data_IF_879283142283
#
_entry.id   IF_879283142283
#
_cell.length_a   1.000
_cell.length_b   1.000
_cell.length_c   1.000
_cell.angle_alpha   90.00
_cell.angle_beta   90.00
_cell.angle_gamma   90.00
#
_symmetry.space_group_name_H-M   'P 1'
#
loop_
_entity.id
_entity.type
_entity.pdbx_description
1 polymer ?
#
# COMPACT_ATOMS: atom_id res chain seq x y z
N UNK A 1 -17.35 -26.83 4.54
CA UNK A 1 -17.44 -27.16 6.11
C UNK A 1 -16.93 -25.29 6.62
N UNK A 2 -15.55 -25.06 6.21
CA UNK A 2 -14.72 -23.52 6.31
C UNK A 2 -16.15 -22.77 6.28
N UNK A 3 -16.94 -22.11 5.13
CA UNK A 3 -17.66 -21.29 4.80
C UNK A 3 -18.63 -21.68 5.76
N UNK A 4 -19.74 -22.60 6.43
CA UNK A 4 -20.36 -23.28 6.93
C UNK A 4 -20.35 -22.64 7.87
N UNK A 5 -19.19 -22.89 9.11
CA UNK A 5 -18.49 -22.24 10.03
C UNK A 5 -19.14 -20.85 10.58
N UNK A 6 -17.93 -20.44 9.29
CA UNK A 6 -18.30 -18.45 9.12
C UNK A 6 -19.68 -18.04 9.10
N UNK A 7 -20.48 -18.70 8.56
CA UNK A 7 -21.80 -18.06 8.34
C UNK A 7 -22.53 -18.34 9.65
N UNK A 8 -22.35 -19.69 10.46
CA UNK A 8 -22.67 -20.16 11.79
C UNK A 8 -22.18 -19.03 12.85
N UNK A 9 -21.34 -18.53 12.79
CA UNK A 9 -20.14 -17.87 13.63
C UNK A 9 -20.80 -16.14 13.36
N UNK A 10 -20.59 -15.54 12.40
CA UNK A 10 -20.77 -14.25 12.13
C UNK A 10 -22.22 -13.94 11.11
N UNK A 11 -22.90 -14.42 10.98
CA UNK A 11 -24.34 -14.33 10.16
C UNK A 11 -23.77 -14.23 8.56
N UNK A 12 -24.79 -14.67 7.85
CA UNK A 12 -24.38 -14.82 6.46
C UNK A 12 -24.59 -13.51 5.45
N UNK A 13 -25.10 -12.57 6.42
CA UNK A 13 -25.23 -11.24 5.26
C UNK A 13 -23.58 -10.30 5.72
N UNK A 14 -22.91 -10.29 7.06
CA UNK A 14 -21.55 -10.32 7.04
C UNK A 14 -20.74 -11.22 6.25
N UNK A 15 -20.99 -12.76 6.17
CA UNK A 15 -19.68 -13.55 5.46
C UNK A 15 -20.39 -13.14 3.62
N UNK A 16 -21.46 -12.98 3.24
CA UNK A 16 -21.65 -12.48 1.95
C UNK A 16 -20.80 -11.31 1.73
N UNK A 17 -20.35 -10.54 2.56
CA UNK A 17 -19.53 -8.96 2.23
C UNK A 17 -17.87 -10.06 2.19
N UNK A 18 -17.90 -10.92 2.50
CA UNK A 18 -16.54 -10.92 2.12
C UNK A 18 -16.01 -11.95 1.05
N UNK A 19 -14.36 -11.62 0.89
CA UNK A 19 -14.04 -12.11 -0.66
C UNK A 19 -12.87 -13.64 0.21
N UNK A 20 -13.48 -14.80 -0.63
CA UNK A 20 -12.78 -15.87 -0.58
C UNK A 20 -11.59 -16.18 -1.81
N UNK A 21 -10.53 -15.92 -1.31
CA UNK A 21 -9.46 -16.46 -2.33
C UNK A 21 -9.01 -17.67 -2.31
N UNK A 22 -8.84 -18.60 -2.97
CA UNK A 22 -8.38 -19.65 -3.33
C UNK A 22 -6.90 -20.21 -3.14
N UNK A 23 -5.95 -20.26 -2.30
CA UNK A 23 -4.96 -20.77 -2.01
C UNK A 23 -4.27 -19.52 -1.73
N UNK A 24 -2.77 -19.68 -2.44
CA UNK A 24 -1.51 -18.83 -2.42
C UNK A 24 -0.21 -19.01 -2.65
N UNK A 25 0.00 -17.73 -3.20
CA UNK A 25 1.32 -18.59 -4.89
C UNK A 25 1.64 -19.71 -5.39
N UNK A 26 0.64 -20.01 -5.64
CA UNK A 26 0.13 -21.54 -6.72
C UNK A 26 1.01 -21.80 -7.66
N UNK A 27 1.95 -20.70 -8.52
CA UNK A 27 2.90 -20.25 -9.38
C UNK A 27 4.11 -20.63 -8.62
N UNK A 28 4.85 -20.90 -7.14
CA UNK A 28 5.81 -21.41 -6.62
C UNK A 28 5.91 -22.49 -5.92
N UNK A 29 6.71 -23.07 -4.97
CA UNK A 29 6.80 -23.65 -4.15
C UNK A 29 5.38 -24.16 -3.18
N UNK A 30 4.67 -22.83 -2.66
CA UNK A 30 3.63 -23.86 -2.11
C UNK A 30 2.47 -24.55 -2.67
N UNK A 31 2.80 -24.78 -3.99
CA UNK A 31 1.99 -25.58 -4.56
C UNK A 31 2.96 -26.76 -5.43
N UNK A 32 3.04 -28.18 -4.83
CA UNK A 32 3.65 -28.79 -5.43
C UNK A 32 2.73 -30.40 -6.39
N UNK A 33 1.39 -29.72 -6.71
CA UNK A 33 0.50 -30.00 -7.45
C UNK A 33 0.91 -29.36 -9.31
N UNK A 34 0.36 -29.86 -10.28
CA UNK A 34 0.80 -28.85 -11.62
C UNK A 34 -0.57 -27.74 -11.79
N UNK A 35 -0.47 -27.19 -12.51
CA UNK A 35 -1.53 -26.11 -13.01
C UNK A 35 -2.83 -26.32 -12.80
N UNK A 36 -3.25 -27.48 -13.50
CA UNK A 36 -4.26 -28.42 -13.57
C UNK A 36 -5.38 -28.95 -12.66
N UNK A 37 -4.49 -29.66 -11.64
CA UNK A 37 -4.58 -29.53 -10.38
C UNK A 37 -5.48 -28.52 -9.16
N UNK A 38 -4.63 -27.22 -9.48
CA UNK A 38 -4.66 -26.20 -9.05
C UNK A 38 -5.90 -25.82 -9.62
N UNK A 39 -6.79 -25.81 -10.76
CA UNK A 39 -7.51 -25.40 -11.61
C UNK A 39 -8.79 -26.45 -11.11
N UNK A 40 -8.53 -27.52 -10.63
CA UNK A 40 -9.25 -28.94 -10.23
C UNK A 40 -9.71 -28.16 -8.58
N UNK A 41 -8.68 -27.82 -8.00
CA UNK A 41 -9.30 -27.27 -6.72
C UNK A 41 -10.03 -26.17 -6.66
N UNK A 42 -9.60 -24.78 -7.74
CA UNK A 42 -10.69 -24.18 -7.83
C UNK A 42 -11.68 -23.65 -8.09
N UNK A 43 -12.21 -24.88 -8.97
CA UNK A 43 -13.39 -25.25 -9.33
C UNK A 43 -14.31 -25.97 -8.36
N UNK A 44 -13.77 -26.68 -7.50
CA UNK A 44 -13.98 -27.39 -6.09
C UNK A 44 -14.16 -26.63 -5.34
N UNK A 45 -13.76 -25.63 -4.79
CA UNK A 45 -13.49 -24.57 -3.75
C UNK A 45 -14.62 -23.52 -3.98
N UNK A 46 -14.97 -23.02 -5.38
CA UNK A 46 -16.18 -22.12 -5.67
C UNK A 46 -17.87 -22.92 -5.41
N UNK A 47 -17.65 -24.28 -6.11
CA UNK A 47 -18.63 -25.35 -5.68
C UNK A 47 -18.92 -25.31 -3.74
N UNK A 48 -18.18 -25.77 -3.67
CA UNK A 48 -17.96 -25.35 -1.86
C UNK A 48 -18.65 -24.49 -1.02
N UNK A 49 -17.87 -22.84 -1.48
CA UNK A 49 -18.23 -21.93 -0.60
C UNK A 49 -19.86 -22.00 -1.05
N UNK A 50 -19.82 -22.09 -2.66
CA UNK A 50 -21.37 -21.50 -2.72
C UNK A 50 -22.40 -22.38 -2.47
N UNK A 51 -22.36 -23.30 -2.22
CA UNK A 51 -23.26 -24.48 -2.01
C UNK A 51 -23.06 -24.04 -0.21
N UNK A 52 -22.51 -23.85 0.37
CA UNK A 52 -22.79 -23.14 1.81
C UNK A 52 -22.91 -22.09 1.95
N UNK A 53 -22.82 -20.56 1.14
CA UNK A 53 -23.40 -19.31 1.04
C UNK A 53 -23.82 -19.28 -0.87
N UNK A 54 -24.66 -19.11 -1.32
CA UNK A 54 -25.02 -18.89 -2.47
C UNK A 54 -24.81 -17.21 -2.03
N UNK A 55 -23.70 -16.97 -3.53
CA UNK A 55 -23.78 -15.45 -4.07
C UNK A 55 -22.61 -15.09 -2.97
N UNK A 56 -21.61 -16.07 -2.40
CA UNK A 56 -20.18 -15.32 -1.80
C UNK A 56 -19.26 -15.52 -2.74
N UNK A 57 -18.60 -14.32 -2.98
CA UNK A 57 -17.71 -14.02 -3.45
C UNK A 57 -16.20 -14.72 -3.42
N UNK A 58 -15.74 -14.94 -4.80
CA UNK A 58 -15.02 -16.27 -4.69
C UNK A 58 -13.74 -15.91 -6.04
N UNK A 59 -12.27 -15.95 -5.51
CA UNK A 59 -11.58 -15.57 -6.53
C UNK A 59 -10.21 -16.05 -6.27
N UNK A 60 -9.36 -15.59 -6.89
CA UNK A 60 -7.58 -15.69 -7.04
C UNK A 60 -7.13 -15.57 -8.46
N UNK A 61 -5.79 -16.24 -8.85
CA UNK A 61 -5.29 -17.28 -7.96
C UNK A 61 -4.72 -16.36 -7.16
N UNK A 62 -3.94 -15.40 -6.59
CA UNK A 62 -2.95 -15.36 -5.81
C UNK A 62 -1.78 -15.26 -6.27
N UNK A 63 -1.32 -15.29 -7.28
CA UNK A 63 0.13 -15.57 -7.79
C UNK A 63 1.01 -14.38 -7.26
N UNK A 64 2.14 -15.09 -7.52
CA UNK A 64 3.23 -14.11 -7.39
C UNK A 64 3.49 -12.80 -8.43
N UNK A 65 4.20 -12.23 -8.47
CA UNK A 65 3.85 -10.77 -9.67
C UNK A 65 4.16 -11.37 -11.24
N UNK A 66 3.54 -10.93 -11.43
CA UNK A 66 3.09 -11.31 -13.47
C UNK A 66 4.05 -10.78 -14.20
N UNK A 67 5.10 -9.62 -13.53
CA UNK A 67 6.41 -9.47 -14.38
C UNK A 67 7.43 -10.63 -14.36
N UNK A 68 7.34 -12.37 -13.65
CA UNK A 68 8.05 -12.74 -13.58
C UNK A 68 7.50 -13.61 -14.65
N UNK A 69 7.92 -14.89 -15.72
CA UNK A 69 7.39 -15.72 -16.29
C UNK A 69 6.69 -16.45 -16.26
N UNK A 70 6.79 -17.11 -15.29
CA UNK A 70 5.94 -18.13 -14.69
C UNK A 70 4.71 -17.61 -13.75
N UNK A 71 4.57 -16.77 -13.53
CA UNK A 71 3.71 -16.09 -12.82
C UNK A 71 2.50 -15.30 -14.18
N UNK A 72 3.16 -14.90 -15.05
CA UNK A 72 2.40 -14.28 -15.84
C UNK A 72 1.82 -15.37 -16.31
N UNK A 73 2.14 -16.35 -17.08
CA UNK A 73 1.92 -17.74 -17.80
C UNK A 73 0.76 -18.19 -16.79
N UNK A 74 1.01 -18.19 -15.09
CA UNK A 74 -0.14 -18.98 -14.46
C UNK A 74 -1.43 -18.15 -14.52
N UNK A 75 -1.21 -16.81 -14.25
CA UNK A 75 -2.43 -16.43 -14.15
C UNK A 75 -3.07 -16.54 -15.70
N UNK A 76 -2.78 -16.10 -16.72
CA UNK A 76 -3.33 -15.82 -18.15
C UNK A 76 -3.98 -17.58 -18.56
N UNK A 77 -2.83 -18.74 -17.92
CA UNK A 77 -3.56 -19.93 -18.06
C UNK A 77 -5.05 -20.10 -17.31
N UNK A 78 -4.71 -19.36 -15.95
CA UNK A 78 -5.60 -19.63 -15.16
C UNK A 78 -7.49 -18.88 -15.61
N UNK A 79 -6.56 -17.74 -16.06
CA UNK A 79 -8.35 -16.51 -16.64
C UNK A 79 -8.52 -17.31 -18.13
N UNK A 80 -7.98 -18.23 -18.68
CA UNK A 80 -8.45 -19.23 -20.09
C UNK A 80 -9.14 -19.99 -19.47
N UNK A 81 -8.65 -20.53 -18.47
CA UNK A 81 -9.44 -21.79 -17.23
C UNK A 81 -10.97 -21.55 -17.26
N UNK A 82 -11.02 -20.68 -16.19
CA UNK A 82 -12.10 -20.54 -15.74
C UNK A 82 -13.19 -19.67 -16.86
N UNK A 83 -12.65 -19.44 -18.09
CA UNK A 83 -13.37 -18.41 -19.07
C UNK A 83 -14.35 -20.08 -19.36
N UNK A 84 -13.24 -20.83 -20.17
CA UNK A 84 -13.71 -21.89 -21.42
C UNK A 84 -14.34 -23.26 -20.17
N UNK A 85 -14.64 -23.29 -19.34
CA UNK A 85 -14.97 -24.13 -18.05
C UNK A 85 -16.37 -23.36 -17.57
N UNK A 86 -16.53 -22.11 -17.72
CA UNK A 86 -17.34 -21.38 -17.08
C UNK A 86 -17.39 -21.20 -15.99
N UNK A 87 -16.70 -21.42 -14.97
CA UNK A 87 -16.18 -21.34 -13.70
C UNK A 87 -16.74 -19.96 -12.92
N UNK A 88 -17.15 -19.66 -12.37
CA UNK A 88 -17.60 -18.31 -11.49
C UNK A 88 -16.04 -17.81 -11.15
N UNK A 89 -15.79 -16.48 -11.77
CA UNK A 89 -14.59 -15.79 -10.95
C UNK A 89 -15.40 -14.66 -10.77
N UNK A 90 -15.33 -14.36 -9.08
CA UNK A 90 -16.14 -12.53 -8.74
C UNK A 90 -14.52 -11.34 -8.33
N UNK A 91 -13.29 -12.00 -8.50
CA UNK A 91 -12.27 -11.19 -8.04
C UNK A 91 -10.93 -12.09 -9.14
N UNK A 92 -10.30 -11.08 -9.25
CA UNK A 92 -8.48 -11.43 -9.90
C UNK A 92 -7.89 -10.95 -8.82
N UNK A 93 -7.06 -11.98 -8.26
CA UNK A 93 -5.80 -11.56 -7.54
C UNK A 93 -4.17 -11.93 -7.62
N UNK A 94 -3.31 -11.02 -7.45
CA UNK A 94 -1.73 -11.45 -7.56
C UNK A 94 -1.20 -11.03 -6.78
N UNK A 95 -0.10 -10.96 -6.80
CA UNK A 95 1.19 -9.98 -5.58
C UNK A 95 1.82 -9.16 -6.27
N UNK A 96 2.24 -8.04 -5.73
CA UNK A 96 2.74 -7.37 -6.08
C UNK A 96 4.34 -7.13 -5.36
N UNK A 97 5.83 -7.45 -5.61
CA UNK A 97 6.73 -7.63 -4.59
C UNK A 97 7.92 -6.20 -4.87
N UNK A 98 8.35 -5.20 -4.46
CA UNK A 98 9.37 -4.64 -4.81
C UNK A 98 10.88 -5.76 -4.72
N UNK A 99 11.52 -5.32 -5.30
CA UNK A 99 13.16 -6.13 -4.93
C UNK A 99 14.42 -4.90 -4.31
N UNK A 100 14.24 -4.72 -3.01
CA UNK A 100 15.16 -3.85 -2.46
C UNK A 100 16.53 -5.13 -3.09
N UNK A 101 17.38 -3.98 -3.03
CA UNK A 101 19.01 -4.43 -2.89
C UNK A 101 19.63 -3.43 -2.28
N UNK A 102 20.92 -4.54 -1.77
CA UNK A 102 21.99 -3.93 -1.07
C UNK A 102 23.51 -3.05 -1.91
N UNK A 103 23.26 -1.69 -2.23
CA UNK A 103 24.04 -1.35 -2.48
C UNK A 103 25.18 -0.17 -1.76
N UNK A 104 26.18 -0.17 -1.61
CA UNK A 104 27.58 0.42 -1.08
C UNK A 104 26.94 -0.10 0.50
N UNK A 105 26.54 -1.07 1.08
CA UNK A 105 26.45 -1.12 2.29
C UNK A 105 24.87 -0.54 2.88
N UNK A 106 23.76 -0.15 1.41
CA UNK A 106 22.36 0.73 1.69
C UNK A 106 21.56 -0.09 1.08
N UNK A 107 20.27 -0.05 1.91
CA UNK A 107 19.13 -0.04 0.78
C UNK A 107 18.74 0.40 -0.34
N UNK A 108 18.39 -0.40 -1.36
CA UNK A 108 17.96 0.69 -2.75
C UNK A 108 16.83 -0.20 -2.99
N UNK A 109 15.67 0.76 -2.51
CA UNK A 109 13.99 -0.07 -3.28
C UNK A 109 14.10 -0.49 -4.52
N UNK A 110 13.08 -1.27 -4.98
CA UNK A 110 13.03 -1.81 -5.89
C UNK A 110 11.78 -1.75 -6.52
N UNK A 111 10.94 -0.31 -6.57
CA UNK A 111 9.91 0.28 -6.79
C UNK A 111 9.35 -0.30 -8.58
N UNK A 112 10.34 -0.12 -8.99
CA UNK A 112 10.12 -0.13 -10.48
C UNK A 112 9.70 -1.36 -10.87
N UNK A 113 10.15 -2.90 -10.21
CA UNK A 113 9.81 -4.17 -10.47
C UNK A 113 8.43 -4.38 -9.76
N UNK A 114 7.72 -3.83 -8.71
CA UNK A 114 6.42 -3.85 -8.12
C UNK A 114 5.69 -2.90 -9.40
N UNK A 115 6.01 -1.95 -9.77
CA UNK A 115 4.98 -1.57 -10.44
C UNK A 115 5.10 -2.73 -11.87
N UNK A 116 5.99 -2.43 -12.46
CA UNK A 116 5.76 -4.20 -13.66
C UNK A 116 5.21 -5.17 -13.48
N UNK A 117 5.29 -5.58 -12.14
CA UNK A 117 4.33 -7.24 -11.78
C UNK A 117 2.85 -6.59 -11.85
N UNK A 118 2.52 -5.11 -11.72
CA UNK A 118 1.63 -4.97 -11.77
C UNK A 118 0.70 -4.07 -13.20
N UNK A 119 1.76 -3.81 -13.89
CA UNK A 119 1.65 -3.46 -14.99
C UNK A 119 1.52 -4.84 -16.26
N UNK A 120 1.99 -5.86 -15.98
CA UNK A 120 1.51 -6.83 -16.47
C UNK A 120 0.78 -7.52 -16.43
N UNK A 121 0.04 -7.82 -15.12
CA UNK A 121 -1.06 -8.14 -14.30
C UNK A 121 -1.99 -7.44 -14.84
N UNK A 122 -1.85 -6.04 -14.75
CA UNK A 122 -3.13 -5.55 -15.80
C UNK A 122 -3.63 -5.93 -17.29
N UNK A 123 -2.24 -5.68 -18.08
CA UNK A 123 -2.12 -5.99 -19.05
C UNK A 123 -2.64 -7.14 -19.31
N UNK A 124 -3.02 -8.63 -18.52
CA UNK A 124 -3.22 -9.86 -18.77
C UNK A 124 -4.87 -9.71 -18.71
N UNK A 125 -5.27 -8.85 -17.32
CA UNK A 125 -6.62 -8.59 -17.12
C UNK A 125 -7.44 -8.24 -18.68
N UNK A 126 -6.69 -6.85 -18.72
CA UNK A 126 -7.20 -6.75 -19.89
C UNK A 126 -7.21 -7.33 -21.27
N UNK A 127 -6.32 -8.03 -21.92
CA UNK A 127 -6.76 -9.03 -22.67
C UNK A 127 -7.78 -10.14 -22.63
N UNK A 128 -7.80 -10.38 -21.49
CA UNK A 128 -9.01 -11.61 -20.74
C UNK A 128 -10.66 -10.44 -21.30
N UNK A 129 -10.23 -9.36 -21.26
CA UNK A 129 -11.54 -8.62 -21.45
C UNK A 129 -12.34 -8.43 -19.89
N UNK A 130 -11.55 -8.70 -19.22
CA UNK A 130 -12.05 -8.89 -17.61
C UNK A 130 -12.45 -7.60 -16.89
N UNK A 131 -11.67 -6.46 -17.59
CA UNK A 131 -11.47 -5.16 -16.71
C UNK A 131 -12.31 -4.87 -15.86
N UNK A 132 -13.71 -5.38 -16.04
CA UNK A 132 -14.82 -4.82 -14.46
C UNK A 132 -14.47 -5.52 -13.41
N UNK A 133 -14.78 -7.04 -13.83
CA UNK A 133 -13.62 -7.48 -12.46
C UNK A 133 -12.95 -6.79 -11.21
N UNK A 134 -12.98 -7.18 -10.00
CA UNK A 134 -12.53 -6.52 -8.77
C UNK A 134 -11.40 -6.73 -9.00
N UNK A 135 -10.45 -6.30 -9.37
CA UNK A 135 -8.96 -6.58 -8.34
C UNK A 135 -8.64 -6.60 -7.01
N UNK A 136 -7.74 -7.46 -6.84
CA UNK A 136 -7.39 -7.09 -5.06
C UNK A 136 -5.75 -7.45 -5.33
N UNK A 137 -4.78 -6.69 -5.05
CA UNK A 137 -3.87 -6.72 -5.04
C UNK A 137 -3.21 -7.68 -3.56
N UNK A 138 -3.56 -9.03 -3.53
CA UNK A 138 -3.54 -9.38 -2.01
C UNK A 138 -2.28 -9.48 -0.96
N UNK A 139 -1.26 -9.20 -2.01
CA UNK A 139 0.00 -8.65 -1.02
C UNK A 139 0.82 -7.62 -2.04
N UNK A 140 0.69 -6.28 -1.81
CA UNK A 140 1.57 -5.38 -2.36
C UNK A 140 2.63 -4.97 -1.46
N UNK A 141 3.95 -4.94 -1.29
CA UNK A 141 4.39 -4.98 -0.47
C UNK A 141 6.10 -4.50 -1.54
N UNK A 142 6.94 -3.81 -0.30
CA UNK A 142 8.23 -3.41 -0.87
C UNK A 142 9.20 -4.66 -0.90
N UNK A 143 9.14 -5.76 -0.56
CA UNK A 143 9.46 -6.66 -0.88
C UNK A 143 8.78 -8.59 -0.50
N UNK A 144 9.12 -9.57 -0.60
CA UNK A 144 8.47 -11.04 -0.46
C UNK A 144 8.79 -11.63 0.87
N UNK A 145 9.73 -11.36 1.57
CA UNK A 145 10.08 -12.46 3.21
C UNK A 145 9.70 -10.82 4.26
N UNK A 146 8.35 -11.22 4.86
CA UNK A 146 8.05 -10.31 5.70
C UNK A 146 8.76 -10.95 7.04
N UNK A 147 8.99 -12.11 7.12
CA UNK A 147 9.76 -12.91 8.04
C UNK A 147 11.27 -12.78 8.42
N UNK A 148 11.76 -11.83 7.57
CA UNK A 148 12.98 -11.87 7.35
C UNK A 148 13.65 -10.67 8.25
N UNK A 149 14.07 -10.64 9.57
CA UNK A 149 14.77 -9.41 10.23
C UNK A 149 16.27 -9.15 9.60
N UNK A 150 16.46 -7.97 10.85
CA UNK A 150 18.01 -7.55 10.98
C UNK A 150 18.60 -8.65 10.57
N UNK A 151 18.46 -10.00 11.47
CA UNK A 151 18.99 -10.68 11.96
C UNK A 151 19.93 -11.50 10.67
N UNK A 152 18.88 -11.51 9.79
CA UNK A 152 18.91 -12.49 8.65
C UNK A 152 20.07 -11.36 7.08
N UNK A 153 19.13 -10.29 7.24
CA UNK A 153 19.87 -9.34 6.79
C UNK A 153 19.94 -7.45 7.54
N UNK A 154 20.67 -6.95 7.92
CA UNK A 154 20.90 -5.92 8.21
C UNK A 154 20.27 -4.62 7.90
N UNK A 155 20.01 -4.41 6.59
CA UNK A 155 19.20 -4.24 5.35
C UNK A 155 18.19 -3.82 5.92
N UNK A 156 17.27 -4.68 6.20
CA UNK A 156 15.91 -4.87 6.34
C UNK A 156 15.68 -3.80 7.85
N UNK A 157 16.45 -2.68 7.86
CA UNK A 157 16.43 -1.70 9.20
C UNK A 157 15.55 -0.45 8.59
N UNK A 158 15.34 -0.65 7.36
CA UNK A 158 14.69 0.82 7.07
C UNK A 158 13.05 0.19 6.66
N UNK A 159 12.52 -0.88 7.13
CA UNK A 159 11.15 -1.50 7.43
C UNK A 159 10.54 -0.99 8.79
N UNK A 160 11.69 0.06 9.67
CA UNK A 160 11.36 0.46 10.82
C UNK A 160 10.84 2.05 10.85
N UNK A 161 11.27 2.80 9.45
CA UNK A 161 11.82 3.87 9.40
C UNK A 161 10.63 4.36 8.44
N UNK A 162 11.69 5.89 7.75
CA UNK A 162 10.40 6.62 6.90
C UNK A 162 10.12 6.32 5.54
N UNK A 163 11.66 5.70 5.42
CA UNK A 163 11.33 4.72 3.70
C UNK A 163 9.89 4.03 3.32
N UNK A 164 9.61 2.93 4.21
CA UNK A 164 8.59 2.27 4.04
C UNK A 164 7.31 3.08 3.82
N UNK A 165 7.41 3.94 4.74
CA UNK A 165 5.37 4.61 4.04
C UNK A 165 6.05 5.66 2.77
N UNK A 166 7.12 5.85 3.01
CA UNK A 166 7.12 6.98 1.64
C UNK A 166 7.55 5.96 -0.16
N UNK A 167 7.70 4.98 0.15
CA UNK A 167 7.84 3.59 -0.60
C UNK A 167 6.70 3.48 -1.25
N UNK A 168 5.56 2.92 -0.24
CA UNK A 168 4.23 2.88 -0.15
C UNK A 168 3.02 3.66 -0.82
N UNK A 169 3.63 5.23 -0.44
CA UNK A 169 3.11 6.19 -1.09
C UNK A 169 3.44 6.42 -2.17
N UNK A 170 4.59 6.39 -3.21
CA UNK A 170 5.03 6.20 -4.44
C UNK A 170 4.12 5.19 -5.41
N UNK A 171 4.43 3.74 -4.53
CA UNK A 171 3.66 2.60 -5.34
C UNK A 171 2.57 2.63 -5.41
N UNK A 172 1.81 3.46 -4.71
CA UNK A 172 0.18 3.11 -4.44
C UNK A 172 -0.43 4.28 -5.42
N UNK A 173 0.05 5.43 -5.82
CA UNK A 173 0.54 6.01 -6.67
C UNK A 173 0.58 5.63 -8.30
N UNK A 174 1.50 5.27 -8.74
CA UNK A 174 1.70 4.22 -9.47
C UNK A 174 0.70 2.86 -9.89
N UNK A 175 0.19 2.61 -8.93
CA UNK A 175 -0.85 1.26 -8.91
C UNK A 175 -1.93 2.10 -9.19
N UNK A 176 -2.48 3.37 -9.36
CA UNK A 176 -3.64 3.97 -9.51
C UNK A 176 -3.56 4.32 -10.61
N UNK A 177 -2.37 5.05 -11.24
CA UNK A 177 -1.83 5.41 -13.24
C UNK A 177 -1.50 4.02 -13.79
N UNK A 178 -1.22 2.87 -13.22
CA UNK A 178 -0.90 1.69 -13.98
C UNK A 178 -3.18 1.19 -14.38
N UNK A 179 -3.85 1.00 -12.95
CA UNK A 179 -5.23 0.98 -13.15
C UNK A 179 -5.78 2.17 -14.30
N UNK A 180 -5.92 2.97 -14.51
CA UNK A 180 -6.30 3.77 -15.17
C UNK A 180 -5.94 3.78 -16.53
N UNK A 181 -4.39 3.63 -16.62
CA UNK A 181 -3.99 3.12 -18.04
C UNK A 181 -4.48 1.93 -18.69
N UNK A 182 -4.96 1.21 -18.20
CA UNK A 182 -5.30 -0.36 -18.46
C UNK A 182 -6.60 -0.72 -18.26
N UNK A 183 -7.43 0.38 -17.92
CA UNK A 183 -8.84 0.63 -17.64
C UNK A 183 -9.41 -0.60 -16.82
N UNK A 184 -8.85 -0.60 -15.37
CA UNK A 184 -9.52 -1.62 -14.45
C UNK A 184 -9.60 -1.64 -13.12
N UNK A 185 -10.56 -2.34 -12.86
CA UNK A 185 -11.27 -2.09 -11.56
C UNK A 185 -10.06 -2.54 -10.59
N UNK A 186 -9.19 -1.80 -10.21
CA UNK A 186 -8.67 -2.00 -9.21
C UNK A 186 -9.14 -1.51 -7.49
N UNK A 187 -9.81 -2.80 -6.71
CA UNK A 187 -10.49 -2.21 -5.62
C UNK A 187 -9.51 -2.24 -4.41
N UNK A 188 -8.64 -3.03 -4.01
CA UNK A 188 -7.42 -3.09 -3.00
C UNK A 188 -6.00 -3.37 -3.19
N UNK A 189 -5.65 -3.14 -2.57
CA UNK A 189 -3.74 -3.07 -2.08
C UNK A 189 -3.86 -3.87 -0.63
N UNK A 190 -3.44 -4.81 -0.33
CA UNK A 190 -3.09 -4.86 1.16
C UNK A 190 -1.66 -5.54 1.00
N UNK A 191 -1.21 -5.42 2.48
CA UNK A 191 0.10 -5.59 2.92
C UNK A 191 0.17 -6.14 4.33
N UNK A 192 0.71 -7.42 4.53
CA UNK A 192 1.03 -7.95 5.96
C UNK A 192 2.60 -8.31 6.33
N UNK A 193 2.70 -7.95 7.30
CA UNK A 193 1.77 -8.93 8.61
C UNK A 193 1.65 -7.15 9.38
N UNK A 194 0.90 -7.29 10.45
CA UNK A 194 0.44 -6.23 11.56
C UNK A 194 1.42 -6.62 12.66
N UNK A 195 1.87 -7.78 13.55
CA UNK A 195 2.79 -7.72 14.62
C UNK A 195 3.54 -9.51 14.55
N UNK A 196 4.82 -9.63 14.63
CA UNK A 196 5.48 -10.43 15.06
C UNK A 196 5.38 -11.02 16.38
N UNK A 197 4.49 -11.53 17.21
CA UNK A 197 4.55 -11.72 18.30
C UNK A 197 5.81 -12.33 19.41
N UNK A 198 6.28 -12.14 20.36
CA UNK A 198 7.49 -12.42 20.94
C UNK A 198 9.26 -12.04 20.03
N UNK A 199 9.12 -10.82 19.75
CA UNK A 199 10.33 -10.17 18.96
C UNK A 199 11.00 -9.77 19.26
N UNK A 200 12.08 -9.00 19.03
CA UNK A 200 12.77 -7.84 19.82
C UNK A 200 12.27 -6.51 18.89
N UNK A 201 12.11 -5.65 20.06
CA UNK A 201 11.57 -3.91 19.02
C UNK A 201 12.24 -3.68 17.90
N UNK A 202 11.71 -3.76 16.76
CA UNK A 202 12.47 -2.85 15.60
C UNK A 202 13.46 -3.77 15.07
N UNK A 203 13.06 -5.24 15.21
CA UNK A 203 13.71 -6.07 14.50
C UNK A 203 13.74 -6.17 13.06
N UNK A 204 13.58 -5.22 12.43
CA UNK A 204 13.14 -5.27 10.93
C UNK A 204 12.36 -6.42 10.24
N UNK A 205 11.39 -6.57 10.82
CA UNK A 205 10.43 -7.53 10.02
C UNK A 205 9.65 -6.68 9.24
N UNK A 206 8.95 -7.16 8.38
CA UNK A 206 7.70 -6.35 7.47
C UNK A 206 6.63 -6.34 8.18
N UNK A 207 6.39 -5.38 8.83
CA UNK A 207 5.41 -5.34 9.97
C UNK A 207 4.94 -3.99 10.55
N UNK A 208 3.47 -3.53 10.80
CA UNK A 208 3.01 -2.26 10.90
C UNK A 208 3.25 -1.85 12.51
N UNK A 209 3.46 -3.36 12.84
CA UNK A 209 3.98 -2.86 14.76
C UNK A 209 4.98 -3.26 15.24
N UNK A 210 5.75 -3.41 16.07
CA UNK A 210 6.64 -4.05 16.80
C UNK A 210 6.17 -3.68 18.67
N UNK A 211 5.90 -5.31 19.29
CA UNK A 211 5.50 -4.83 20.84
C UNK A 211 4.44 -4.46 21.30
N UNK A 212 3.24 -3.75 19.99
CA UNK A 212 2.13 -3.07 20.48
C UNK A 212 3.04 -1.42 20.05
N UNK A 213 4.19 -1.23 19.89
CA UNK A 213 4.55 0.33 18.73
C UNK A 213 4.11 0.34 17.38
N UNK A 214 3.61 0.97 17.19
CA UNK A 214 3.38 1.23 15.57
C UNK A 214 4.46 2.19 15.17
N UNK A 215 4.82 1.59 13.50
CA UNK A 215 5.74 1.96 12.93
C UNK A 215 5.21 2.50 11.98
N UNK A 216 5.80 3.78 11.53
CA UNK A 216 5.70 5.04 10.44
C UNK A 216 4.59 4.11 9.50
N UNK A 217 4.76 2.97 8.83
CA UNK A 217 3.94 2.66 7.80
C UNK A 217 2.72 2.34 8.69
N UNK A 218 2.25 2.30 9.70
CA UNK A 218 0.98 2.20 10.04
C UNK A 218 0.09 3.73 9.69
N UNK A 219 1.07 4.71 10.25
CA UNK A 219 0.93 6.01 10.02
C UNK A 219 0.23 6.53 8.54
N UNK A 220 1.01 5.81 7.51
CA UNK A 220 0.48 6.18 6.62
C UNK A 220 -0.71 5.51 6.15
N UNK A 221 -1.26 4.08 6.43
CA UNK A 221 -2.70 3.66 6.23
C UNK A 221 -3.30 4.69 7.17
N UNK A 222 -3.59 5.12 7.98
CA UNK A 222 -4.27 6.13 8.99
C UNK A 222 -4.09 7.51 8.52
N UNK A 223 -3.21 7.67 7.51
CA UNK A 223 -3.57 8.92 6.76
C UNK A 223 -4.42 8.68 5.51
N UNK A 224 -4.45 7.48 4.96
CA UNK A 224 -5.23 6.88 3.39
C UNK A 224 -6.74 6.51 3.99
N UNK A 225 -6.64 6.38 5.11
CA UNK A 225 -8.07 6.03 5.96
C UNK A 225 -8.76 7.47 6.08
N UNK A 226 -7.46 8.52 6.79
CA UNK A 226 -8.95 10.34 6.55
C UNK A 226 -8.82 10.57 5.07
N UNK A 227 -8.59 9.81 3.68
CA UNK A 227 -9.08 10.90 2.86
C UNK A 227 -10.12 9.87 1.99
N UNK A 228 -11.08 10.61 2.60
CA UNK A 228 -12.86 10.70 1.92
C UNK A 228 -12.75 11.34 0.72
N UNK A 229 -14.14 10.38 -0.49
CA UNK A 229 -14.76 11.21 -1.01
C UNK A 229 -14.05 10.10 -2.42
N UNK A 230 -13.55 10.81 -3.46
CA UNK A 230 -13.08 10.36 -4.71
C UNK A 230 -11.66 11.14 -5.11
N UNK A 231 -11.43 10.29 -5.76
CA UNK A 231 -9.76 10.89 -6.34
C UNK A 231 -9.96 11.44 -7.41
N UNK A 232 -9.35 13.02 -7.21
CA UNK A 232 -9.14 13.75 -7.94
C UNK A 232 -7.96 14.25 -8.47
N UNK A 233 -8.05 15.05 -9.76
CA UNK A 233 -6.88 15.47 -10.60
C UNK A 233 -5.44 16.22 -9.61
N UNK A 234 -4.42 15.30 -9.89
CA UNK A 234 -2.97 15.86 -9.00
C UNK A 234 -1.89 16.20 -10.37
N UNK A 235 -1.56 17.20 -10.42
CA UNK A 235 -0.13 17.72 -11.23
C UNK A 235 0.95 17.95 -10.09
N UNK A 236 2.15 17.36 -10.50
CA UNK A 236 3.28 17.88 -9.16
C UNK A 236 4.62 18.48 -10.64
N UNK A 237 5.35 19.84 -10.37
CA UNK A 237 6.36 19.70 -11.08
C UNK A 237 7.67 18.24 -10.56
N UNK A 238 7.68 18.49 -9.54
CA UNK A 238 9.04 17.31 -9.10
C UNK A 238 8.39 16.29 -9.40
N UNK A 239 7.11 15.71 -9.89
CA UNK A 239 6.77 14.01 -10.19
C UNK A 239 7.61 13.72 -11.43
N UNK A 240 8.18 12.13 -11.05
CA UNK A 240 8.48 11.78 -12.15
C UNK A 240 7.84 10.86 -12.93
N UNK A 241 8.34 10.55 -14.42
CA UNK A 241 7.05 9.63 -15.14
C UNK A 241 6.80 8.35 -14.46
N UNK A 242 5.67 8.28 -14.70
CA UNK A 242 5.69 6.47 -14.53
C UNK A 242 6.31 5.73 -15.56
N UNK A 243 6.67 5.98 -16.66
CA UNK A 243 7.77 4.91 -17.49
C UNK A 243 8.78 5.31 -16.92
N UNK A 244 9.39 6.07 -16.85
CA UNK A 244 11.03 6.59 -16.41
C UNK A 244 11.41 5.70 -15.21
N UNK A 245 9.96 5.47 -13.79
CA UNK A 245 10.01 5.05 -12.44
C UNK A 245 10.08 3.46 -12.98
N UNK A 246 8.81 2.66 -14.24
CA UNK A 246 9.01 1.58 -14.23
C UNK A 246 10.19 0.65 -15.06
N UNK A 247 10.86 1.99 -15.81
CA UNK A 247 12.44 1.21 -16.62
C UNK A 247 13.49 1.98 -15.40
N UNK A 248 13.75 2.81 -14.57
CA UNK A 248 15.12 2.61 -14.03
C UNK A 248 14.48 3.11 -12.41
N UNK A 249 13.31 2.64 -11.87
CA UNK A 249 13.17 3.13 -10.57
C UNK A 249 13.11 4.98 -9.59
N UNK A 250 13.44 5.03 -8.90
CA UNK A 250 13.56 6.41 -8.29
C UNK A 250 14.81 6.74 -8.12
N UNK A 251 15.90 7.34 -9.23
CA UNK A 251 17.23 6.97 -8.62
C UNK A 251 18.44 8.24 -8.93
N UNK A 252 17.90 8.79 -9.89
CA UNK A 252 18.41 10.28 -10.12
C UNK A 252 17.91 11.43 -9.40
N UNK A 253 16.66 11.93 -8.95
CA UNK A 253 16.07 12.58 -8.59
C UNK A 253 15.10 12.34 -7.65
N UNK A 254 14.67 12.75 -6.75
CA UNK A 254 13.31 12.34 -5.81
C UNK A 254 12.33 12.45 -6.26
N UNK A 255 11.21 11.70 -6.18
CA UNK A 255 10.03 11.64 -6.91
C UNK A 255 8.92 12.49 -5.77
N UNK A 256 8.86 14.01 -5.92
CA UNK A 256 8.05 14.85 -5.34
C UNK A 256 6.26 14.59 -5.93
N UNK A 257 5.47 14.29 -5.42
CA UNK A 257 4.66 14.21 -5.94
C UNK A 257 3.41 13.85 -4.77
N UNK A 258 1.90 13.42 -5.50
CA UNK A 258 0.99 13.16 -4.41
C UNK A 258 -0.11 12.75 -5.22
N UNK A 259 -1.32 12.28 -4.42
CA UNK A 259 -1.94 11.77 -4.71
C UNK A 259 -3.61 12.69 -3.36
N UNK A 260 -4.89 12.87 -4.59
CA UNK A 260 -6.04 13.84 -3.94
C UNK A 260 -7.25 13.36 -3.58
N UNK A 261 -8.06 13.40 -2.60
CA UNK A 261 -9.23 12.99 -2.37
C UNK A 261 -10.29 13.90 -2.42
N UNK A 262 -11.80 14.43 -3.36
CA UNK A 262 -12.57 15.27 -2.46
C UNK A 262 -14.03 14.72 -2.51
N UNK A 263 -14.92 15.19 -1.56
CA UNK A 263 -15.92 14.92 -1.47
C UNK A 263 -16.55 16.40 -1.32
N UNK A 264 -18.17 16.51 -0.78
CA UNK A 264 -18.71 17.77 -0.32
C UNK A 264 -18.00 18.47 0.79
N UNK A 265 -16.84 18.12 1.53
CA UNK A 265 -17.21 19.07 2.46
C UNK A 265 -15.76 18.98 2.86
N UNK A 266 -15.15 18.06 2.22
CA UNK A 266 -13.55 18.04 2.45
C UNK A 266 -12.44 17.79 1.10
N UNK A 267 -11.26 18.12 0.83
CA UNK A 267 -10.12 17.41 0.35
C UNK A 267 -9.05 17.30 0.82
N UNK A 268 -8.53 16.18 0.59
CA UNK A 268 -7.27 15.59 1.85
C UNK A 268 -5.91 15.66 0.53
N UNK A 269 -4.95 15.83 0.44
CA UNK A 269 -3.61 15.77 -0.33
C UNK A 269 -2.79 15.14 0.75
N UNK A 270 -2.20 13.93 0.24
CA UNK A 270 -1.06 13.38 0.21
C UNK A 270 0.10 13.57 -0.59
N UNK A 271 1.25 13.84 -0.05
CA UNK A 271 2.25 14.02 -0.69
C UNK A 271 3.62 13.75 0.32
N UNK A 272 4.48 13.52 -1.07
CA UNK A 272 5.80 12.82 -0.55
C UNK A 272 7.00 13.26 -1.12
N UNK A 273 8.29 12.96 -0.33
CA UNK A 273 9.69 13.25 -0.88
C UNK A 273 9.93 11.99 -1.19
N UNK A 274 10.10 10.80 -2.11
CA UNK A 274 10.15 9.77 -2.10
C UNK A 274 11.74 9.22 -3.20
N UNK A 275 12.38 8.68 -2.77
CA UNK A 275 13.69 8.11 -3.56
C UNK A 275 13.84 6.85 -3.24
N UNK A 276 14.61 5.93 -3.80
CA UNK A 276 14.95 4.27 -3.81
C UNK A 276 15.45 4.13 -2.70
N UNK A 277 16.97 5.26 -2.46
CA UNK A 277 17.82 4.88 -1.80
C UNK A 277 17.70 5.70 -0.36
N UNK A 278 17.88 4.26 0.72
CA UNK A 278 18.26 4.84 2.35
C UNK A 278 18.44 6.26 2.35
N UNK A 279 19.38 6.54 1.67
CA UNK A 279 20.17 7.86 2.08
C UNK A 279 19.84 9.44 2.32
N UNK A 280 19.78 10.33 3.28
CA UNK A 280 19.55 11.05 3.51
C UNK A 280 19.74 11.94 2.27
N UNK A 281 18.84 12.59 1.93
CA UNK A 281 18.80 13.42 0.67
C UNK A 281 17.98 14.74 1.47
N UNK A 282 18.17 15.86 -0.06
CA UNK A 282 17.38 17.19 0.77
C UNK A 282 16.05 17.04 0.35
N UNK A 283 15.81 18.40 1.53
CA UNK A 283 14.44 18.39 1.84
C UNK A 283 14.12 19.30 0.82
N UNK A 284 12.65 18.80 0.19
CA UNK A 284 11.87 19.57 -0.47
C UNK A 284 10.77 20.77 -0.72
N UNK A 285 11.10 21.79 -0.65
CA UNK A 285 9.84 23.23 -0.83
C UNK A 285 8.48 22.43 -1.67
N UNK A 286 7.58 22.11 -1.09
CA UNK A 286 6.44 22.44 -1.32
C UNK A 286 5.47 23.15 -1.86
N UNK A 287 4.80 23.18 -2.57
CA UNK A 287 3.81 24.73 -2.74
C UNK A 287 2.15 23.71 -3.60
N UNK A 288 1.51 23.75 -2.62
CA UNK A 288 0.12 22.93 -3.10
C UNK A 288 -0.87 24.15 -3.29
N UNK A 289 -1.28 24.09 -4.29
CA UNK A 289 -2.38 24.78 -4.95
C UNK A 289 -3.75 23.84 -4.97
N UNK A 290 -4.68 24.09 -4.05
CA UNK A 290 -6.14 23.12 -4.12
C UNK A 290 -7.23 24.56 -4.46
N UNK A 291 -7.79 23.46 -5.45
CA UNK A 291 -8.76 24.61 -6.67
C UNK A 291 -10.12 24.12 -6.73
N UNK A 292 -10.65 24.90 -7.33
CA UNK A 292 -12.25 23.83 -7.27
C UNK A 292 -12.96 24.26 -5.56
N UNK A 293 -12.76 24.76 -4.85
CA UNK A 293 -13.56 24.84 -3.47
C UNK A 293 -14.63 25.78 -4.13
N UNK A 294 -16.03 25.35 -3.04
CA UNK A 294 -16.86 26.07 -3.42
C UNK A 294 -16.85 27.60 -3.22
N UNK A 295 -17.53 28.57 -3.97
CA UNK A 295 -17.47 29.48 -4.06
C UNK A 295 -17.50 30.59 -2.33
N UNK A 296 -19.00 29.68 -1.86
CA UNK A 296 -19.15 29.90 -0.47
C UNK A 296 -18.10 30.24 0.67
N UNK A 297 -16.97 29.29 0.37
CA UNK A 297 -16.22 28.47 1.37
C UNK A 297 -14.82 29.97 1.52
N UNK A 298 -15.46 31.09 1.71
CA UNK A 298 -14.28 32.63 2.25
C UNK A 298 -12.62 31.98 3.12
N UNK A 299 -13.17 30.61 3.99
CA UNK A 299 -11.95 29.65 4.75
C UNK A 299 -12.34 28.56 4.94
N UNK A 300 -11.25 28.23 5.05
CA UNK A 300 -10.97 26.51 4.99
C UNK A 300 -10.43 26.58 6.42
N UNK A 301 -10.67 25.08 6.94
CA UNK A 301 -9.84 24.76 8.07
C UNK A 301 -8.55 23.53 7.42
N UNK A 302 -7.48 23.96 8.00
CA UNK A 302 -6.28 23.21 7.04
C UNK A 302 -6.06 22.24 8.49
N UNK A 303 -5.86 20.88 8.60
CA UNK A 303 -5.36 20.25 9.35
C UNK A 303 -4.18 19.54 8.46
N UNK A 304 -2.55 19.59 9.38
CA UNK A 304 -1.71 18.83 9.02
C UNK A 304 -0.99 17.71 8.84
N UNK A 305 -0.85 16.47 8.77
CA UNK A 305 -0.40 15.70 9.46
C UNK A 305 1.17 15.00 8.91
N UNK A 306 2.12 14.88 9.56
CA UNK A 306 3.34 14.18 9.36
C UNK A 306 3.59 13.30 9.54
N UNK A 307 4.44 12.52 8.49
CA UNK A 307 5.65 11.54 8.75
C UNK A 307 6.91 12.11 8.32
N UNK A 308 7.96 11.83 9.04
CA UNK A 308 9.24 12.26 8.70
C UNK A 308 9.92 11.56 10.42
N UNK A 309 11.35 11.97 10.69
CA UNK A 309 12.18 11.73 11.65
C UNK A 309 11.80 12.20 12.96
N UNK A 310 11.11 12.93 13.04
CA UNK A 310 10.44 13.70 14.51
C UNK A 310 8.36 13.35 14.73
N UNK A 311 8.12 13.24 13.56
CA UNK A 311 6.51 13.37 13.42
C UNK A 311 6.20 11.66 13.47
N UNK A 312 5.54 11.08 13.61
CA UNK A 312 4.87 9.73 13.54
C UNK A 312 5.77 8.77 13.88
N UNK A 313 6.61 8.46 14.42
CA UNK A 313 7.98 7.65 13.95
C UNK A 313 8.77 7.22 15.40
N UNK A 314 8.11 6.59 16.10
CA UNK A 314 8.67 6.27 17.34
C UNK A 314 10.23 5.72 17.26
N UNK A 315 10.57 5.02 15.21
CA UNK A 315 12.02 4.06 15.74
C UNK A 315 12.89 5.46 15.85
N UNK A 316 13.11 6.43 14.93
CA UNK A 316 13.88 7.50 15.66
C UNK A 316 13.72 7.71 16.92
N UNK A 317 13.16 7.97 18.31
CA UNK A 317 12.99 7.81 19.44
C UNK A 317 13.51 6.88 19.85
N UNK A 318 13.27 5.60 19.74
CA UNK A 318 13.91 4.30 19.88
C UNK A 318 15.38 3.99 19.91
N UNK A 319 15.98 5.06 18.83
CA UNK A 319 17.06 4.69 18.24
C UNK A 319 18.02 6.02 19.24
N UNK A 320 17.08 7.01 19.64
CA UNK A 320 17.91 8.10 20.26
C UNK A 320 18.33 7.42 21.83
N UNK A 321 17.37 6.39 22.64
CA UNK A 321 16.88 5.78 23.43
C UNK A 321 18.35 4.90 24.06
N UNK A 322 19.01 4.15 22.84
CA UNK A 322 20.10 3.76 22.89
C UNK A 322 19.53 1.95 22.02
N UNK A 323 18.44 2.18 21.85
CA UNK A 323 17.81 0.79 20.93
C UNK A 323 17.63 -0.29 22.15
N UNK A 324 16.96 0.14 23.50
CA UNK A 324 16.80 -0.78 24.25
C UNK A 324 15.60 -1.84 23.95
N UNK A 325 15.85 -3.00 24.36
CA UNK A 325 15.33 -4.18 24.08
C UNK A 325 14.52 -4.42 25.17
N UNK A 326 14.38 -4.24 26.47
CA UNK A 326 13.62 -4.10 27.61
C UNK A 326 13.42 -2.88 27.78
N UNK A 327 12.75 -2.05 27.37
CA UNK A 327 12.60 -0.37 27.72
C UNK A 327 11.63 -0.66 28.84
N UNK A 328 12.00 -0.13 29.62
CA UNK A 328 11.38 0.68 31.04
C UNK A 328 9.61 1.08 30.96
N UNK A 329 8.74 0.81 31.42
CA UNK A 329 7.27 1.67 31.13
C UNK A 329 7.75 3.06 31.28
N UNK A 330 8.36 3.89 31.58
CA UNK A 330 8.91 5.33 31.26
C UNK A 330 8.65 5.14 29.93
N UNK A 331 9.75 4.56 29.33
CA UNK A 331 10.72 4.58 27.55
C UNK A 331 9.36 3.79 26.95
N UNK A 332 8.42 3.07 27.21
CA UNK A 332 7.39 2.98 26.62
C UNK A 332 6.56 3.55 26.20
N UNK A 333 6.24 4.59 27.01
CA UNK A 333 5.37 5.25 27.55
C UNK A 333 5.72 6.88 26.36
N UNK A 334 6.91 7.24 26.57
CA UNK A 334 7.38 7.96 25.43
C UNK A 334 7.42 7.23 23.93
N UNK A 335 7.38 6.41 23.70
CA UNK A 335 7.86 5.72 22.46
C UNK A 335 6.38 5.54 22.25
N UNK A 336 5.37 5.49 22.86
CA UNK A 336 3.93 5.42 22.41
C UNK A 336 3.72 6.92 22.37
N UNK A 337 3.73 7.83 22.75
CA UNK A 337 3.58 9.56 22.39
C UNK A 337 3.75 10.33 21.08
N UNK A 338 4.99 8.78 20.70
CA UNK A 338 5.45 8.88 19.08
C UNK A 338 4.73 8.28 18.34
N UNK A 339 4.13 7.43 18.82
CA UNK A 339 3.95 6.17 17.60
C UNK A 339 2.89 6.44 16.79
N UNK A 340 2.05 6.85 17.41
CA UNK A 340 0.65 7.58 16.52
C UNK A 340 0.76 8.87 15.99
N UNK A 341 -0.73 8.60 14.64
CA UNK A 341 -0.60 9.81 13.95
C UNK A 341 -0.15 11.60 14.44
N UNK A 342 0.75 12.45 14.04
CA UNK A 342 0.61 13.39 14.48
C UNK A 342 0.75 14.34 13.32
N UNK A 343 0.34 15.82 14.16
CA UNK A 343 0.33 16.63 13.17
C UNK A 343 1.24 17.66 13.44
N UNK A 344 1.87 18.25 12.54
CA UNK A 344 2.87 19.18 12.02
C UNK A 344 3.25 20.31 12.68
N UNK A 345 1.68 20.71 12.76
CA UNK A 345 1.30 22.07 13.47
C UNK A 345 -0.25 22.04 14.00
N UNK A 346 -0.65 22.76 14.51
CA UNK A 346 -1.94 22.90 15.25
C UNK A 346 -3.16 23.29 13.60
N UNK A 347 -3.64 23.17 13.65
CA UNK A 347 -4.89 23.51 12.91
C UNK A 347 -5.06 24.49 12.91
N UNK A 348 -5.46 25.44 11.72
CA UNK A 348 -5.50 26.44 11.28
C UNK A 348 -6.66 26.74 10.15
N UNK A 349 -7.48 28.16 10.35
CA UNK A 349 -8.07 28.55 9.12
C UNK A 349 -7.42 29.55 8.37
N UNK A 350 -7.44 28.89 7.34
CA UNK A 350 -6.40 29.59 6.17
C UNK A 350 -7.57 30.68 5.06
N UNK A 351 -7.54 31.24 4.58
CA UNK A 351 -8.69 32.17 3.62
C UNK A 351 -8.68 31.55 2.60
N UNK A 352 -9.63 31.34 1.92
CA UNK A 352 -9.51 30.71 0.28
C UNK A 352 -10.00 32.20 -0.60
N UNK A 353 -9.60 31.99 -1.94
CA UNK A 353 -9.97 33.18 -2.89
C UNK A 353 -9.93 32.90 -4.04
N UNK A 354 -11.42 33.02 -4.72
CA UNK A 354 -11.52 32.72 -5.80
C UNK A 354 -11.85 31.19 -6.00
N UNK A 355 -12.13 30.14 -5.13
CA UNK A 355 -12.51 29.01 -5.20
C UNK A 355 -10.88 28.36 -4.62
N UNK A 356 -10.05 28.73 -4.57
CA UNK A 356 -8.70 28.20 -4.44
C UNK A 356 -7.78 28.53 -3.02
N UNK A 357 -7.14 27.80 -2.74
CA UNK A 357 -6.28 27.69 -1.49
C UNK A 357 -4.65 27.49 -1.85
N UNK A 358 -4.24 28.20 -1.41
CA UNK A 358 -2.29 28.20 -1.41
C UNK A 358 -1.80 27.38 0.01
N UNK A 359 -0.80 26.29 0.05
CA UNK A 359 -0.37 25.58 1.25
C UNK A 359 0.98 25.70 1.27
N UNK A 360 2.06 26.54 1.89
CA UNK A 360 3.27 25.97 1.52
C UNK A 360 4.25 24.89 2.89
N UNK A 361 5.05 24.04 2.29
CA UNK A 361 5.45 23.26 3.39
C UNK A 361 6.75 22.71 3.19
N UNK A 362 7.30 22.38 3.87
CA UNK A 362 9.07 21.34 3.58
C UNK A 362 8.94 19.74 3.75
N UNK A 363 9.53 19.24 2.23
CA UNK A 363 9.14 17.88 2.76
C UNK A 363 11.02 17.20 3.22
N UNK A 364 11.07 17.14 4.24
CA UNK A 364 12.24 16.24 4.41
C UNK A 364 12.43 15.14 3.67
N UNK A 365 13.83 14.51 3.60
CA UNK A 365 13.61 13.45 2.69
C UNK A 365 13.06 12.17 3.61
N UNK A 366 12.15 11.53 2.42
CA UNK A 366 10.86 10.05 2.76
C UNK A 366 9.69 10.54 3.77
N UNK A 367 9.85 11.86 3.72
CA UNK A 367 8.86 12.55 4.34
C UNK A 367 7.59 12.51 3.80
N UNK A 368 6.41 12.38 4.43
CA UNK A 368 4.97 12.49 4.14
C UNK A 368 4.13 13.37 4.89
N UNK A 369 3.36 13.67 3.95
CA UNK A 369 2.38 15.16 4.63
C UNK A 369 1.06 14.59 3.72
N UNK A 370 -0.19 14.19 5.21
CA UNK A 370 -1.42 14.76 4.44
C UNK A 370 -1.60 16.10 4.66
N UNK A 371 -2.55 16.92 3.89
CA UNK A 371 -3.09 18.29 3.99
C UNK A 371 -4.85 18.07 4.07
N UNK A 372 -5.29 18.29 5.08
CA UNK A 372 -6.77 17.58 5.13
C UNK A 372 -7.43 19.28 5.37
N UNK A 373 -8.70 19.58 4.26
CA UNK A 373 -8.85 21.21 3.65
C UNK A 373 -10.55 20.96 4.05
N UNK A 374 -11.26 21.41 5.18
CA UNK A 374 -12.31 20.72 5.60
C UNK A 374 -12.91 22.76 5.00
N UNK A 375 -14.53 22.89 4.47
CA UNK A 375 -14.89 24.07 4.40
C UNK A 375 -16.51 23.62 4.66
#
# INVERSE_FOLDING_TARGET
MVTAHLVQRYGAETVRGWYFEVWNEPDIDYWHGTPEQYWELYDRAVAGVRAALPGAKVGGPATTGPGELKAYKFLDDFLTHVTAAKVPLDFISFHAKGRPQIQGGEVVMGLAKELNDVDKGFEIVARHKMNKLPIILSEADPEGCAACSMKVNPANAYRNGTLYPSYTAAAYKGLFELADRHKVNLLSMLSWSFEFEGKDYFEGFRSLSTNGIDKPVLNFFRMAALMNGRRVSVSSSGQLKLDDIIASGVRNAPDIDAFATADARQAAVMLWNYHDAEKAGPSAPASVTVTGLPKTASRVRLTHYRIDDSHSNAYTLWKAMGSPQNPSAAQIAELKSKDGLQLLESPRWIDAKGGAVQISTDLPHHAISLLQIDW
#
